data_IF_679851818853
#
_entry.id   IF_679851818853
#
_cell.length_a   1.000
_cell.length_b   1.000
_cell.length_c   1.000
_cell.angle_alpha   90.00
_cell.angle_beta   90.00
_cell.angle_gamma   90.00
#
_symmetry.space_group_name_H-M   'P 1'
#
loop_
_entity.id
_entity.type
_entity.pdbx_description
1 polymer ?
#
# COMPACT_ATOMS: atom_id res chain seq x y z
N UNK A 1 -38.76 -47.03 15.53
CA UNK A 1 -38.76 -46.06 14.37
C UNK A 1 -38.37 -44.79 14.67
N UNK A 2 -37.27 -44.46 14.79
CA UNK A 2 -36.64 -42.92 14.89
C UNK A 2 -35.57 -43.11 14.42
N UNK A 3 -35.24 -42.95 13.38
CA UNK A 3 -33.96 -42.90 12.57
C UNK A 3 -33.27 -41.28 13.04
N UNK A 4 -32.08 -41.48 13.55
CA UNK A 4 -31.12 -40.28 13.68
C UNK A 4 -30.25 -40.05 12.22
N UNK A 5 -30.82 -38.67 11.73
CA UNK A 5 -30.36 -38.40 10.48
C UNK A 5 -28.80 -37.21 11.21
N UNK A 6 -27.53 -37.74 11.10
CA UNK A 6 -26.96 -36.60 11.22
C UNK A 6 -26.40 -36.36 9.96
N UNK A 7 -26.82 -34.89 9.73
CA UNK A 7 -26.37 -34.56 8.78
C UNK A 7 -24.93 -34.16 8.85
N UNK A 8 -24.18 -34.58 7.74
CA UNK A 8 -22.96 -34.21 7.82
C UNK A 8 -22.25 -32.41 7.77
N UNK A 9 -21.36 -32.28 8.87
CA UNK A 9 -20.44 -31.58 8.57
C UNK A 9 -19.82 -31.57 7.62
N UNK A 10 -20.44 -30.95 6.19
CA UNK A 10 -18.87 -31.30 5.30
C UNK A 10 -17.91 -30.17 5.94
N UNK A 11 -16.85 -30.48 6.02
CA UNK A 11 -16.13 -29.73 6.63
C UNK A 11 -15.59 -29.25 5.06
N UNK A 12 -15.78 -27.91 4.92
CA UNK A 12 -15.07 -27.41 3.57
C UNK A 12 -13.49 -27.29 4.52
N UNK A 13 -12.72 -28.23 3.71
CA UNK A 13 -10.96 -28.37 3.55
C UNK A 13 -10.88 -27.16 3.06
N UNK A 14 -10.40 -26.18 4.09
CA UNK A 14 -9.76 -24.82 4.01
C UNK A 14 -8.51 -25.05 3.58
N UNK A 15 -8.29 -25.45 2.28
CA UNK A 15 -6.68 -25.68 1.65
C UNK A 15 -5.81 -24.59 1.98
N UNK A 16 -5.11 -24.03 2.35
CA UNK A 16 -4.24 -22.66 2.46
C UNK A 16 -3.19 -22.38 1.46
N UNK A 17 -3.51 -23.17 0.24
CA UNK A 17 -2.16 -23.33 -0.58
C UNK A 17 -2.98 -23.28 -1.30
N UNK A 18 -2.74 -22.28 -2.55
CA UNK A 18 -3.40 -22.34 -4.16
C UNK A 18 -1.65 -21.03 -5.08
N UNK A 19 -0.63 -22.24 -5.07
CA UNK A 19 0.19 -22.01 -5.64
C UNK A 19 0.63 -23.30 -6.56
N UNK A 20 0.59 -23.32 -7.85
CA UNK A 20 1.07 -24.79 -8.35
C UNK A 20 2.90 -25.42 -7.94
N UNK A 21 2.97 -24.98 -7.24
CA UNK A 21 4.34 -25.56 -5.95
C UNK A 21 4.50 -27.49 -6.74
N UNK A 22 5.29 -27.31 -7.00
CA UNK A 22 5.36 -28.94 -7.11
C UNK A 22 6.43 -29.74 -6.18
N UNK A 23 6.23 -30.59 -5.36
CA UNK A 23 7.23 -31.16 -3.95
C UNK A 23 7.19 -32.74 -4.33
N UNK A 24 8.49 -33.30 -4.32
CA UNK A 24 8.30 -34.68 -3.77
C UNK A 24 7.57 -35.49 -3.28
N UNK A 25 6.99 -36.52 -3.76
CA UNK A 25 5.88 -37.32 -2.77
C UNK A 25 5.53 -37.31 -1.30
N UNK A 26 7.25 -37.33 -0.43
CA UNK A 26 6.44 -37.17 0.91
C UNK A 26 7.19 -35.89 1.45
N UNK A 27 7.13 -34.97 0.49
CA UNK A 27 7.38 -33.20 1.23
C UNK A 27 6.03 -32.41 1.63
N UNK A 28 5.97 -31.48 2.05
CA UNK A 28 4.93 -30.45 2.08
C UNK A 28 5.41 -29.32 1.34
N UNK A 29 4.89 -29.14 0.08
CA UNK A 29 5.19 -27.82 -0.62
C UNK A 29 4.25 -26.52 -0.23
N UNK A 30 5.09 -25.52 0.48
CA UNK A 30 4.31 -23.83 0.57
C UNK A 30 4.86 -22.83 -0.28
N UNK A 31 3.99 -21.96 -0.70
CA UNK A 31 4.71 -20.85 -1.37
C UNK A 31 3.96 -19.61 -0.55
N UNK A 32 5.05 -18.87 -0.29
CA UNK A 32 4.60 -17.37 -0.51
C UNK A 32 3.80 -16.70 -1.57
N UNK A 33 4.35 -16.98 -2.47
CA UNK A 33 4.17 -16.30 -3.91
C UNK A 33 4.12 -17.12 -5.09
N UNK A 34 2.92 -16.93 -6.17
CA UNK A 34 3.49 -17.82 -7.26
C UNK A 34 4.69 -18.49 -7.70
N UNK A 35 6.04 -17.73 -7.53
CA UNK A 35 7.03 -17.53 -8.47
C UNK A 35 8.24 -18.28 -7.07
N UNK A 36 7.88 -18.38 -5.65
CA UNK A 36 8.45 -18.46 -4.84
C UNK A 36 8.13 -19.86 -3.58
N UNK A 37 8.45 -21.16 -4.21
CA UNK A 37 8.26 -21.94 -3.54
C UNK A 37 9.38 -22.84 -2.93
N UNK A 38 8.25 -23.03 -1.24
CA UNK A 38 9.83 -23.70 -0.89
C UNK A 38 9.27 -24.86 0.51
N UNK A 39 10.50 -25.36 0.75
CA UNK A 39 9.99 -26.92 0.85
C UNK A 39 9.51 -26.64 3.07
N UNK A 40 8.29 -27.07 3.53
CA UNK A 40 8.12 -26.62 4.69
C UNK A 40 8.42 -27.40 5.98
N UNK A 41 9.14 -28.84 5.71
CA UNK A 41 10.18 -29.87 7.09
C UNK A 41 10.81 -30.84 6.06
N UNK A 42 11.77 -30.84 6.38
CA UNK A 42 12.15 -32.72 6.58
C UNK A 42 12.70 -33.50 5.45
N UNK A 43 12.50 -32.44 4.38
CA UNK A 43 12.99 -32.81 3.05
C UNK A 43 14.39 -32.58 2.33
N UNK A 44 15.45 -32.65 2.17
CA UNK A 44 16.82 -31.59 1.49
C UNK A 44 16.66 -31.95 0.31
N UNK A 45 15.08 -31.67 -0.40
CA UNK A 45 15.04 -32.07 -1.79
C UNK A 45 14.61 -30.36 -2.22
N UNK A 46 14.96 -29.67 -3.08
CA UNK A 46 14.55 -28.72 -4.21
C UNK A 46 12.90 -28.77 -4.31
N UNK A 47 12.21 -27.67 -3.74
CA UNK A 47 10.82 -27.57 -4.28
C UNK A 47 10.52 -26.78 -5.74
N UNK A 48 10.07 -27.55 -6.27
CA UNK A 48 9.79 -27.01 -8.27
C UNK A 48 8.66 -25.90 -8.49
N UNK A 49 8.79 -24.81 -8.84
CA UNK A 49 7.93 -23.75 -9.49
C UNK A 49 6.81 -24.45 -10.61
N UNK A 50 5.68 -24.35 -10.78
CA UNK A 50 4.71 -25.24 -11.41
C UNK A 50 5.76 -24.86 -13.23
N UNK A 51 6.19 -26.84 -13.40
CA UNK A 51 6.31 -26.76 -14.50
C UNK A 51 5.72 -26.12 -16.08
N UNK A 52 5.12 -25.36 -15.83
CA UNK A 52 4.14 -24.88 -17.51
C UNK A 52 5.05 -24.06 -18.25
N UNK A 53 5.77 -25.11 -18.51
CA UNK A 53 6.98 -24.45 -19.89
C UNK A 53 6.54 -23.42 -21.16
N UNK A 54 5.41 -22.87 -21.03
CA UNK A 54 4.16 -22.36 -21.61
C UNK A 54 4.32 -20.73 -20.85
N UNK A 55 4.19 -20.78 -20.16
CA UNK A 55 4.39 -19.74 -18.92
C UNK A 55 6.14 -18.97 -18.81
N UNK A 56 6.93 -19.61 -19.25
CA UNK A 56 8.48 -18.92 -19.24
C UNK A 56 8.40 -17.67 -20.45
N UNK A 57 7.01 -17.29 -20.95
CA UNK A 57 7.24 -16.32 -21.73
C UNK A 57 8.04 -14.88 -20.32
N UNK A 58 9.02 -14.93 -20.50
CA UNK A 58 9.92 -13.50 -20.22
C UNK A 58 9.06 -12.96 -19.03
N UNK A 59 8.76 -13.09 -17.92
CA UNK A 59 7.84 -12.55 -16.69
C UNK A 59 8.40 -11.05 -16.65
N UNK A 60 8.04 -9.85 -16.54
CA UNK A 60 8.37 -8.83 -16.47
C UNK A 60 7.93 -8.48 -15.15
N UNK A 61 8.61 -6.81 -14.77
CA UNK A 61 8.40 -6.40 -13.23
C UNK A 61 7.12 -5.32 -13.33
N UNK A 62 5.97 -4.94 -13.69
CA UNK A 62 5.36 -3.86 -13.68
C UNK A 62 5.06 -2.71 -12.17
N UNK A 63 5.64 -1.78 -12.54
CA UNK A 63 5.95 -1.24 -11.06
C UNK A 63 4.69 0.18 -11.58
N UNK A 64 4.35 0.52 -10.04
CA UNK A 64 3.35 1.34 -10.08
C UNK A 64 4.07 2.65 -8.94
N UNK A 65 4.54 3.58 -8.99
CA UNK A 65 5.01 4.78 -8.38
C UNK A 65 3.59 5.77 -8.29
N UNK A 66 3.24 6.05 -6.78
CA UNK A 66 2.04 7.15 -6.71
C UNK A 66 2.87 7.96 -5.58
N UNK A 67 3.04 9.12 -5.73
CA UNK A 67 3.44 9.95 -4.76
C UNK A 67 2.43 10.83 -3.72
N UNK A 68 2.91 11.37 -2.86
CA UNK A 68 1.90 12.09 -1.77
C UNK A 68 1.43 13.40 -2.52
N UNK A 69 -0.33 13.54 -1.96
CA UNK A 69 -0.59 14.36 -2.82
C UNK A 69 0.24 16.03 -2.19
N UNK A 70 0.86 16.94 -3.01
CA UNK A 70 1.12 17.96 -3.35
C UNK A 70 2.84 17.83 -3.42
N UNK A 71 3.10 16.56 -3.86
CA UNK A 71 4.20 16.27 -4.25
C UNK A 71 4.28 16.38 -5.97
N UNK A 72 5.28 17.12 -6.13
CA UNK A 72 5.87 17.34 -7.83
C UNK A 72 7.05 16.93 -7.53
N UNK A 73 7.59 16.54 -9.45
CA UNK A 73 8.79 16.43 -9.54
C UNK A 73 9.41 18.28 -9.88
N UNK A 74 10.42 18.20 -9.06
CA UNK A 74 10.66 19.85 -8.68
C UNK A 74 12.13 19.55 -8.01
N UNK A 75 12.99 20.81 -7.48
CA UNK A 75 13.40 21.04 -6.22
C UNK A 75 13.93 20.08 -5.15
N UNK A 76 12.53 19.53 -4.83
CA UNK A 76 11.69 18.91 -3.91
C UNK A 76 11.34 17.54 -4.23
N UNK A 77 11.81 16.71 -4.82
CA UNK A 77 11.48 15.56 -4.91
C UNK A 77 11.67 14.46 -3.52
N UNK A 78 10.80 13.47 -3.66
CA UNK A 78 10.33 12.32 -2.93
C UNK A 78 10.82 11.31 -3.14
N UNK A 79 11.16 10.07 -2.02
CA UNK A 79 11.98 8.63 -1.88
C UNK A 79 11.01 8.01 -3.15
N UNK A 80 9.59 8.27 -3.61
CA UNK A 80 9.18 7.61 -4.29
C UNK A 80 9.96 7.96 -5.82
N UNK A 81 10.45 9.39 -5.98
CA UNK A 81 10.54 9.94 -7.24
C UNK A 81 11.85 9.48 -7.50
N UNK A 82 13.04 9.19 -6.14
CA UNK A 82 13.68 8.78 -6.09
C UNK A 82 14.05 7.46 -6.64
N UNK A 83 13.54 6.60 -5.96
CA UNK A 83 13.75 5.18 -6.19
C UNK A 83 12.67 5.10 -7.67
N UNK A 84 11.71 5.49 -7.99
CA UNK A 84 11.37 5.51 -9.30
C UNK A 84 12.55 5.95 -10.82
N UNK A 85 13.34 6.81 -10.42
CA UNK A 85 13.87 7.48 -11.47
C UNK A 85 15.66 6.31 -11.79
N UNK A 86 15.76 5.45 -10.67
CA UNK A 86 16.45 3.99 -10.37
C UNK A 86 16.10 3.33 -10.64
N UNK A 87 15.16 2.99 -11.33
CA UNK A 87 14.57 1.36 -12.18
C UNK A 87 15.31 1.56 -13.24
N UNK A 88 15.67 0.23 -13.93
CA UNK A 88 15.96 0.31 -14.79
C UNK A 88 14.74 -0.29 -16.33
N UNK A 89 15.09 0.97 -17.10
CA UNK A 89 13.76 0.81 -17.70
C UNK A 89 14.11 -0.01 -19.13
N UNK A 90 15.48 0.55 -19.45
CA UNK A 90 15.99 -0.54 -21.09
C UNK A 90 17.21 -0.95 -20.55
N UNK A 91 17.01 -2.44 -20.01
CA UNK A 91 17.74 -3.49 -19.56
C UNK A 91 18.32 -3.93 -20.85
N UNK A 92 19.74 -4.43 -20.91
CA UNK A 92 20.62 -5.21 -21.94
C UNK A 92 20.03 -6.79 -21.71
N UNK A 93 19.67 -7.03 -20.85
CA UNK A 93 19.35 -8.43 -20.81
C UNK A 93 17.62 -8.37 -21.02
N UNK A 94 17.40 -8.78 -22.46
CA UNK A 94 15.64 -8.61 -22.37
C UNK A 94 14.55 -9.44 -21.32
N UNK A 95 15.39 -10.51 -20.52
CA UNK A 95 14.60 -11.21 -19.59
C UNK A 95 14.39 -10.49 -18.42
N UNK A 96 14.99 -9.35 -18.05
CA UNK A 96 14.90 -8.00 -16.70
C UNK A 96 14.00 -7.15 -17.65
N UNK A 97 13.04 -7.45 -18.24
CA UNK A 97 12.08 -5.97 -18.98
C UNK A 97 11.55 -5.52 -17.33
N UNK A 98 11.56 -4.28 -17.60
CA UNK A 98 10.26 -3.19 -16.58
C UNK A 98 9.48 -2.39 -17.21
N UNK A 99 8.89 -2.24 -16.49
CA UNK A 99 7.43 -1.43 -16.86
C UNK A 99 7.06 -0.34 -15.83
N UNK A 100 7.08 0.67 -16.37
CA UNK A 100 6.85 1.94 -15.10
C UNK A 100 5.74 2.99 -15.39
N UNK A 101 4.97 3.12 -14.15
CA UNK A 101 3.98 4.08 -14.11
C UNK A 101 4.43 5.13 -13.38
N UNK A 102 4.39 6.07 -13.29
CA UNK A 102 4.21 6.99 -12.39
C UNK A 102 3.20 8.04 -12.27
N UNK A 103 2.74 8.42 -10.63
CA UNK A 103 1.80 9.65 -11.12
C UNK A 103 1.96 10.26 -9.96
N UNK A 104 2.44 11.83 -10.03
CA UNK A 104 2.56 12.84 -9.18
C UNK A 104 1.41 13.14 -8.14
N UNK A 105 1.86 13.74 -7.58
CA UNK A 105 0.57 14.48 -6.47
C UNK A 105 0.03 15.67 -6.82
N UNK A 106 -0.80 15.80 -7.31
CA UNK A 106 -1.31 16.87 -7.65
C UNK A 106 -1.50 17.87 -6.14
N UNK A 107 -0.92 19.25 -6.65
CA UNK A 107 -1.34 19.93 -5.46
C UNK A 107 -2.56 20.80 -5.45
N UNK A 108 -2.87 20.19 -4.20
CA UNK A 108 -4.75 21.14 -3.39
C UNK A 108 -3.94 22.66 -3.22
N UNK A 109 -3.49 23.80 -3.68
CA UNK A 109 -3.44 24.93 -3.51
C UNK A 109 -4.95 25.77 -3.79
N UNK A 110 -5.72 26.06 -3.01
CA UNK A 110 -6.71 27.05 -3.13
C UNK A 110 -5.76 28.32 -2.27
N UNK A 111 -5.53 28.99 -3.18
CA UNK A 111 -5.28 30.46 -2.78
C UNK A 111 -6.33 31.27 -1.45
N UNK A 112 -5.70 31.51 -0.50
CA UNK A 112 -6.92 31.94 0.88
C UNK A 112 -7.42 33.77 0.03
N UNK A 113 -8.55 33.60 -0.03
CA UNK A 113 -9.58 34.58 -0.42
C UNK A 113 -9.50 35.46 1.00
N UNK A 114 -9.20 36.27 1.46
CA UNK A 114 -9.19 36.97 2.56
C UNK A 114 -10.58 37.88 2.67
N UNK A 115 -11.36 36.65 2.83
CA UNK A 115 -12.68 37.68 3.78
C UNK A 115 -14.27 36.20 4.35
N UNK A 116 -14.49 36.77 5.03
CA UNK A 116 -15.59 36.00 6.16
C UNK A 116 -14.81 34.66 6.83
N UNK A 117 -15.46 34.09 7.92
CA UNK A 117 -14.51 33.28 8.57
C UNK A 117 -15.09 32.21 9.01
N UNK A 118 -16.33 32.03 9.05
CA UNK A 118 -17.35 30.50 9.47
C UNK A 118 -17.31 29.75 8.17
N UNK A 119 -18.70 30.23 7.96
CA UNK A 119 -19.48 29.79 6.36
C UNK A 119 -18.59 29.43 5.54
N UNK A 120 -17.40 30.37 4.94
CA UNK A 120 -16.81 29.97 3.78
C UNK A 120 -15.54 28.67 4.02
N UNK A 121 -15.18 28.69 5.47
CA UNK A 121 -14.38 27.46 6.10
C UNK A 121 -14.76 26.25 5.95
N UNK A 122 -16.34 25.71 6.16
CA UNK A 122 -16.71 24.53 5.76
C UNK A 122 -17.26 24.41 4.28
N UNK A 123 -17.49 25.67 3.49
CA UNK A 123 -17.88 25.38 2.30
C UNK A 123 -16.36 25.07 1.20
N UNK A 124 -15.43 26.23 1.68
CA UNK A 124 -13.91 25.34 1.24
C UNK A 124 -13.51 24.43 1.34
N UNK A 125 -13.54 23.81 2.53
CA UNK A 125 -13.06 22.65 3.53
C UNK A 125 -13.93 21.52 2.59
N UNK A 126 -14.86 21.57 2.44
CA UNK A 126 -15.74 20.26 1.71
C UNK A 126 -15.58 20.44 0.35
N UNK A 127 -15.00 21.68 -0.44
CA UNK A 127 -14.47 21.85 -2.22
C UNK A 127 -13.29 20.85 -2.30
N UNK A 128 -12.51 21.42 -1.36
CA UNK A 128 -10.58 20.76 -1.37
C UNK A 128 -11.35 19.08 -0.94
N UNK A 129 -12.36 19.01 -0.07
CA UNK A 129 -12.12 17.20 0.41
C UNK A 129 -12.42 16.94 -1.00
N UNK A 130 -13.85 17.19 -1.47
CA UNK A 130 -14.13 16.64 -2.56
C UNK A 130 -12.70 16.30 -3.66
N UNK A 131 -12.31 17.50 -4.21
CA UNK A 131 -11.28 17.45 -4.87
C UNK A 131 -10.62 16.54 -4.86
N UNK A 132 -9.79 16.45 -3.53
CA UNK A 132 -8.77 15.12 -2.59
C UNK A 132 -9.50 13.89 -3.17
N UNK A 133 -10.53 13.69 -2.91
CA UNK A 133 -11.47 12.38 -2.94
C UNK A 133 -11.65 12.05 -4.56
N UNK A 134 -11.73 13.04 -5.21
CA UNK A 134 -11.77 12.90 -6.84
C UNK A 134 -10.42 12.71 -6.95
N UNK A 135 -9.54 13.13 -6.84
CA UNK A 135 -8.22 12.79 -7.81
C UNK A 135 -7.67 11.36 -6.89
N UNK A 136 -8.12 11.11 -5.67
CA UNK A 136 -7.70 9.88 -5.03
C UNK A 136 -8.25 8.98 -5.84
N UNK A 137 -9.55 8.88 -6.21
CA UNK A 137 -10.27 7.65 -7.04
C UNK A 137 -9.74 7.60 -8.69
N UNK A 138 -9.09 9.20 -8.50
CA UNK A 138 -8.64 9.02 -10.21
C UNK A 138 -7.08 8.34 -10.22
N UNK A 139 -6.17 8.65 -9.26
CA UNK A 139 -4.94 7.87 -9.66
C UNK A 139 -5.09 5.96 -9.76
N UNK A 140 -5.98 5.84 -8.35
CA UNK A 140 -6.33 4.49 -8.32
C UNK A 140 -7.28 3.74 -9.78
N UNK A 141 -7.96 4.30 -10.44
CA UNK A 141 -7.95 3.80 -11.30
C UNK A 141 -7.56 4.16 -12.42
N UNK A 142 -6.78 5.49 -12.37
CA UNK A 142 -5.48 5.43 -13.40
C UNK A 142 -4.23 4.10 -13.60
N UNK A 143 -4.18 3.86 -12.20
CA UNK A 143 -3.01 3.16 -11.90
C UNK A 143 -2.99 1.47 -12.15
N UNK A 144 -4.74 1.37 -11.66
CA UNK A 144 -5.34 -0.02 -12.07
C UNK A 144 -5.88 -0.84 -13.80
N UNK A 145 -5.86 0.85 -14.23
CA UNK A 145 -6.21 0.55 -16.07
C UNK A 145 -5.19 0.35 -16.44
N UNK A 146 -4.10 1.00 -16.30
CA UNK A 146 -2.68 0.75 -16.61
C UNK A 146 -2.08 -0.46 -16.34
N UNK A 147 -2.30 -1.11 -15.41
CA UNK A 147 -1.89 -2.47 -14.94
C UNK A 147 -3.15 -3.46 -15.44
N UNK A 148 -4.35 -3.40 -15.60
CA UNK A 148 -5.02 -4.02 -16.63
C UNK A 148 -4.49 -3.97 -18.54
N UNK A 149 -4.28 -2.86 -18.83
CA UNK A 149 -4.14 -3.14 -19.87
C UNK A 149 -2.21 -3.52 -20.68
N UNK A 150 -1.50 -3.75 -19.52
CA UNK A 150 0.02 -4.06 -19.93
C UNK A 150 0.33 -5.51 -19.29
N UNK A 151 -0.60 -6.10 -18.33
CA UNK A 151 -0.76 -6.93 -17.69
C UNK A 151 -0.28 -8.58 -18.80
N UNK A 152 0.41 -9.33 -18.51
CA UNK A 152 0.21 -10.29 -19.24
C UNK A 152 0.62 -11.95 -18.19
N UNK A 153 -0.04 -12.92 -18.43
CA UNK A 153 0.26 -13.84 -17.11
C UNK A 153 1.52 -14.17 -16.81
N UNK A 154 1.94 -14.23 -15.92
CA UNK A 154 3.73 -14.35 -15.11
C UNK A 154 4.08 -12.78 -14.70
N UNK A 155 3.49 -11.87 -15.32
CA UNK A 155 4.34 -10.40 -14.84
C UNK A 155 3.89 -10.45 -13.20
N UNK A 156 5.18 -9.67 -12.38
CA UNK A 156 5.25 -9.32 -11.48
C UNK A 156 5.29 -7.88 -10.64
N UNK A 157 4.05 -7.55 -9.95
CA UNK A 157 3.14 -5.78 -10.14
C UNK A 157 4.20 -5.86 -8.17
N UNK A 158 4.90 -4.50 -8.73
CA UNK A 158 5.69 -3.84 -7.73
C UNK A 158 4.75 -2.62 -7.40
N UNK A 159 4.35 -1.88 -5.88
CA UNK A 159 3.42 -0.77 -5.93
C UNK A 159 4.39 0.11 -5.02
N UNK A 160 4.54 0.62 -4.94
CA UNK A 160 5.21 2.18 -4.42
C UNK A 160 4.52 3.15 -4.00
N UNK A 161 4.53 3.46 -2.44
CA UNK A 161 3.51 5.09 -2.60
C UNK A 161 4.27 5.76 -1.29
N UNK A 162 3.92 7.08 -1.41
CA UNK A 162 3.89 7.79 -0.01
C UNK A 162 3.33 8.61 0.40
N UNK A 163 3.03 8.29 1.68
CA UNK A 163 1.96 9.23 2.44
C UNK A 163 0.28 9.69 1.74
N UNK A 164 -0.30 10.16 0.88
CA UNK A 164 -1.29 9.49 0.65
C UNK A 164 -1.31 8.76 -0.30
N UNK A 165 -0.29 8.86 -1.28
CA UNK A 165 -0.35 7.60 -2.55
C UNK A 165 0.30 6.28 -2.01
N UNK A 166 1.01 6.26 -0.86
CA UNK A 166 1.12 4.83 0.11
C UNK A 166 -0.11 4.38 0.41
N UNK A 167 -1.39 5.39 1.02
CA UNK A 167 -2.82 4.83 1.22
C UNK A 167 -3.17 4.41 -0.33
N UNK A 168 -3.46 4.77 -1.41
CA UNK A 168 -3.85 4.78 -2.98
C UNK A 168 -3.05 3.49 -3.19
N UNK A 169 -1.33 2.94 -3.47
CA UNK A 169 -1.39 2.06 -3.87
C UNK A 169 -1.54 0.43 -2.34
N UNK A 170 -1.79 0.99 -1.45
CA UNK A 170 -2.61 -0.01 -0.63
C UNK A 170 -3.93 -0.08 -0.93
N UNK A 171 -5.12 1.10 -1.35
CA UNK A 171 -6.30 0.77 -1.86
C UNK A 171 -6.12 0.10 -3.51
N UNK A 172 -5.17 0.29 -4.31
CA UNK A 172 -5.25 -0.55 -5.44
C UNK A 172 -5.09 -1.62 -5.43
N UNK A 173 -4.11 -2.55 -4.31
CA UNK A 173 -4.00 -3.48 -4.26
C UNK A 173 -4.87 -4.75 -3.39
N UNK A 174 -5.60 -4.11 -2.26
CA UNK A 174 -7.08 -4.01 -2.53
C UNK A 174 -8.29 -4.29 -3.33
N UNK A 175 -8.05 -3.78 -4.15
CA UNK A 175 -8.99 -3.46 -5.33
C UNK A 175 -8.99 -4.85 -5.64
N UNK A 176 -7.43 -4.87 -6.53
CA UNK A 176 -7.15 -5.75 -7.36
C UNK A 176 -7.74 -7.25 -6.57
N UNK A 177 -7.18 -7.70 -5.28
CA UNK A 177 -7.15 -8.59 -4.65
C UNK A 177 -8.78 -9.16 -4.70
N UNK A 178 -9.50 -8.21 -4.37
CA UNK A 178 -11.37 -7.97 -4.11
C UNK A 178 -11.60 -8.78 -5.83
N UNK A 179 -11.36 -7.36 -6.34
CA UNK A 179 -12.50 -7.47 -8.05
C UNK A 179 -11.60 -8.31 -9.57
N UNK A 180 -10.45 -8.51 -9.18
CA UNK A 180 -9.37 -9.22 -9.81
C UNK A 180 -8.63 -7.58 -10.51
N UNK A 181 -8.06 -8.32 -12.02
CA UNK A 181 -7.58 -7.16 -12.66
C UNK A 181 -8.30 -7.20 -14.12
N UNK A 182 -9.12 -6.84 -14.58
CA UNK A 182 -10.17 -6.71 -15.55
C UNK A 182 -9.04 -6.68 -16.90
N UNK A 183 -9.78 -7.98 -17.86
CA UNK A 183 -8.96 -7.99 -18.86
C UNK A 183 -9.12 -6.45 -20.19
N UNK A 184 -8.29 -6.34 -20.69
CA UNK A 184 -7.56 -5.25 -21.40
C UNK A 184 -8.88 -4.82 -22.69
N UNK A 185 -9.26 -3.79 -22.66
CA UNK A 185 -10.78 -3.50 -23.98
C UNK A 185 -11.86 -3.21 -23.25
N UNK A 186 -11.79 -3.74 -21.45
CA UNK A 186 -12.77 -3.24 -20.50
C UNK A 186 -12.75 -2.16 -19.54
N UNK A 187 -11.89 -1.28 -20.40
CA UNK A 187 -11.48 -0.45 -19.01
C UNK A 187 -13.18 0.73 -18.62
N UNK A 188 -13.76 0.50 -19.16
CA UNK A 188 -14.95 1.12 -18.92
C UNK A 188 -15.81 0.32 -17.84
N UNK A 189 -15.85 -0.72 -17.27
CA UNK A 189 -15.84 -1.60 -16.30
C UNK A 189 -15.02 -0.85 -14.96
N UNK A 190 -14.53 -0.27 -15.11
CA UNK A 190 -13.24 0.03 -13.87
C UNK A 190 -13.85 1.44 -13.06
N UNK A 191 -14.56 2.15 -13.42
CA UNK A 191 -14.83 3.06 -12.60
C UNK A 191 -16.02 2.59 -11.68
N UNK A 192 -16.50 1.33 -12.55
CA UNK A 192 -17.88 0.17 -12.02
C UNK A 192 -17.18 -0.39 -10.65
N UNK A 193 -16.26 -1.20 -10.74
CA UNK A 193 -15.67 -2.24 -10.13
C UNK A 193 -15.24 -1.32 -8.85
N UNK A 194 -14.55 0.09 -8.98
CA UNK A 194 -14.08 0.78 -8.33
C UNK A 194 -14.79 0.91 -7.13
N UNK A 195 -16.17 1.79 -7.43
CA UNK A 195 -17.56 1.61 -6.54
C UNK A 195 -17.83 0.27 -5.92
N UNK A 196 -18.01 -0.63 -6.69
CA UNK A 196 -18.79 -2.28 -6.05
C UNK A 196 -17.43 -2.59 -5.04
N UNK A 197 -16.07 -1.84 -5.29
CA UNK A 197 -14.83 -2.23 -3.89
C UNK A 197 -15.43 -1.30 -2.61
N UNK A 198 -15.52 -0.20 -2.91
CA UNK A 198 -14.97 1.19 -1.90
C UNK A 198 -16.29 1.02 -1.65
N UNK A 199 -17.25 0.81 -1.44
CA UNK A 199 -18.89 0.47 -0.82
C UNK A 199 -18.94 -0.37 -0.67
N UNK A 200 -18.53 -1.97 -0.55
CA UNK A 200 -18.53 -3.16 -0.28
C UNK A 200 -19.28 -3.50 1.11
N UNK A 201 -18.60 -2.54 2.40
CA UNK A 201 -18.70 -2.32 3.73
C UNK A 201 -19.18 -0.88 4.42
N UNK A 202 -19.90 -0.27 3.54
CA UNK A 202 -20.57 0.72 3.74
C UNK A 202 -21.89 1.58 3.51
N UNK A 203 -22.48 0.16 3.22
CA UNK A 203 -23.89 -0.03 2.85
C UNK A 203 -24.74 1.23 2.53
N UNK A 204 -24.41 1.49 1.68
CA UNK A 204 -24.59 2.86 0.64
C UNK A 204 -25.24 2.62 -0.55
N UNK A 205 -24.47 1.48 -1.38
CA UNK A 205 -25.44 1.43 -2.60
C UNK A 205 -25.80 0.10 -2.25
N UNK A 206 -25.56 -1.30 -1.71
CA UNK A 206 -26.32 -2.35 -1.34
C UNK A 206 -25.86 -2.30 0.22
N UNK A 207 -27.27 -2.35 0.60
CA UNK A 207 -27.40 -2.24 2.15
C UNK A 207 -27.02 -3.89 2.88
N UNK A 208 -26.71 -5.09 2.08
CA UNK A 208 -26.67 -6.60 2.12
C UNK A 208 -25.11 -6.63 2.03
N UNK A 209 -24.04 -6.85 2.46
CA UNK A 209 -22.76 -7.12 2.74
C UNK A 209 -22.52 -8.45 2.24
N UNK A 210 -23.82 -9.65 2.69
CA UNK A 210 -23.16 -10.65 1.41
C UNK A 210 -23.39 -10.45 0.17
N UNK A 211 -25.01 -9.89 -0.21
CA UNK A 211 -24.86 -10.06 -1.69
C UNK A 211 -23.64 -8.62 -2.25
N UNK A 212 -22.97 -7.75 -1.68
CA UNK A 212 -21.95 -7.18 -1.70
C UNK A 212 -20.73 -7.85 -2.46
N UNK A 213 -20.49 -8.53 -1.26
CA UNK A 213 -19.42 -9.78 -1.43
C UNK A 213 -19.72 -10.67 -2.42
N UNK A 214 -21.17 -11.55 -3.06
CA UNK A 214 -20.72 -12.32 -3.98
C UNK A 214 -20.90 -11.34 -5.14
N UNK A 215 -21.64 -10.22 -5.61
CA UNK A 215 -21.56 -9.30 -6.80
C UNK A 215 -19.69 -8.96 -7.35
N UNK A 216 -18.58 -9.00 -6.01
CA UNK A 216 -17.26 -8.45 -5.69
C UNK A 216 -16.77 -10.08 -6.62
N UNK A 217 -17.27 -11.10 -6.21
CA UNK A 217 -16.95 -12.79 -6.77
C UNK A 217 -17.32 -12.78 -8.03
N UNK A 218 -18.91 -12.87 -8.21
CA UNK A 218 -19.07 -12.97 -9.78
C UNK A 218 -18.26 -12.08 -10.54
N UNK A 219 -18.02 -10.28 -10.35
CA UNK A 219 -17.49 -9.50 -11.31
C UNK A 219 -16.05 -10.19 -11.06
N UNK A 220 -15.54 -10.50 -10.32
CA UNK A 220 -14.05 -11.01 -10.52
C UNK A 220 -14.23 -12.13 -11.49
N UNK A 221 -14.72 -13.06 -11.19
CA UNK A 221 -14.79 -14.57 -11.95
C UNK A 221 -15.54 -14.24 -13.58
N UNK A 222 -16.11 -12.58 -13.97
CA UNK A 222 -16.63 -12.88 -15.25
C UNK A 222 -15.56 -11.69 -16.29
N UNK A 223 -14.89 -10.85 -15.60
CA UNK A 223 -14.46 -9.71 -16.08
C UNK A 223 -13.09 -9.71 -15.90
N UNK A 224 -12.39 -10.22 -14.86
CA UNK A 224 -11.18 -10.17 -14.34
C UNK A 224 -10.50 -11.53 -14.45
N UNK A 225 -8.92 -11.45 -14.81
CA UNK A 225 -8.01 -12.31 -14.33
C UNK A 225 -7.56 -12.22 -12.55
N UNK A 226 -7.49 -13.75 -12.41
CA UNK A 226 -6.80 -13.30 -10.82
C UNK A 226 -5.08 -12.84 -10.91
N UNK A 227 -4.63 -12.16 -10.01
CA UNK A 227 -3.75 -11.61 -10.24
C UNK A 227 -3.27 -11.45 -8.70
N UNK A 228 -2.07 -11.59 -7.98
CA UNK A 228 -1.50 -11.30 -6.66
C UNK A 228 -0.25 -10.12 -6.69
N UNK A 229 -0.14 -9.22 -5.49
CA UNK A 229 0.61 -8.10 -5.68
C UNK A 229 2.19 -8.80 -4.99
N UNK A 230 3.13 -8.51 -5.70
CA UNK A 230 4.00 -8.72 -5.22
C UNK A 230 4.58 -8.37 -4.19
N UNK A 231 4.92 -6.58 -4.36
CA UNK A 231 5.38 -6.19 -3.58
C UNK A 231 4.56 -4.84 -3.16
N UNK A 232 4.61 -4.29 -2.06
CA UNK A 232 4.21 -2.92 -1.68
C UNK A 232 5.10 -1.96 -0.80
N UNK A 233 5.41 -0.99 -1.32
CA UNK A 233 6.63 -0.53 -0.54
C UNK A 233 5.98 1.15 -0.16
N UNK A 234 5.56 1.29 0.91
CA UNK A 234 4.78 2.65 1.61
C UNK A 234 6.10 3.42 2.68
N UNK A 235 5.67 4.35 2.16
CA UNK A 235 6.82 5.41 3.24
C UNK A 235 5.19 6.04 3.79
N UNK A 236 5.34 6.40 5.39
CA UNK A 236 4.65 6.83 6.36
C UNK A 236 3.03 6.92 5.82
N UNK A 237 2.32 5.92 5.59
CA UNK A 237 1.06 5.69 5.20
C UNK A 237 0.19 7.43 5.86
N UNK A 238 -0.58 7.78 5.09
CA UNK A 238 -1.80 8.59 5.74
C UNK A 238 -3.36 8.51 5.50
N UNK A 239 -3.69 8.47 5.69
CA UNK A 239 -5.24 7.94 5.28
C UNK A 239 -6.04 9.28 5.44
N UNK A 240 -5.77 10.35 4.97
CA UNK A 240 -6.49 11.84 5.19
C UNK A 240 -7.63 12.17 3.59
N UNK A 241 -8.26 11.14 3.78
CA UNK A 241 -9.45 11.57 3.15
C UNK A 241 -10.64 12.15 4.09
N UNK A 242 -10.37 13.57 3.59
CA UNK A 242 -10.81 14.72 4.71
C UNK A 242 -10.61 15.24 5.84
N UNK A 243 -11.37 16.14 6.73
CA UNK A 243 -11.34 16.79 7.85
C UNK A 243 -11.91 15.91 9.11
N UNK A 244 -12.75 14.76 8.40
CA UNK A 244 -13.36 13.68 9.35
C UNK A 244 -12.70 12.04 8.83
N UNK A 245 -12.39 11.45 9.45
CA UNK A 245 -11.72 10.16 9.27
C UNK A 245 -12.91 9.64 8.89
N UNK A 246 -13.13 9.20 7.73
CA UNK A 246 -14.41 8.02 7.52
C UNK A 246 -13.95 6.94 7.54
N UNK A 247 -14.16 5.71 7.29
CA UNK A 247 -14.27 3.79 7.55
C UNK A 247 -13.17 4.03 6.40
N UNK A 248 -11.87 3.06 6.66
CA UNK A 248 -10.67 3.08 5.31
C UNK A 248 -11.65 1.90 4.56
N UNK A 249 -11.08 2.16 3.62
CA UNK A 249 -10.99 1.36 2.25
C UNK A 249 -10.53 -0.09 2.19
N UNK A 250 -11.62 -1.14 1.74
CA UNK A 250 -11.74 -2.09 2.69
C UNK A 250 -9.99 -3.13 1.86
N UNK A 251 -9.48 -3.67 2.45
CA UNK A 251 -8.10 -4.41 2.90
C UNK A 251 -7.00 -3.22 2.92
N UNK A 252 -7.27 -1.66 2.73
CA UNK A 252 -5.90 -0.98 3.03
C UNK A 252 -5.55 -1.55 4.72
N UNK A 253 -5.95 -2.21 5.64
CA UNK A 253 -5.57 -1.73 7.13
C UNK A 253 -5.08 -3.35 7.01
N UNK A 254 -4.84 -4.07 6.12
CA UNK A 254 -4.43 -5.65 6.38
C UNK A 254 -3.41 -5.67 5.23
N UNK A 255 -2.38 -6.90 4.97
CA UNK A 255 -1.83 -7.30 4.21
C UNK A 255 -1.34 -8.53 3.61
N UNK A 256 -1.73 -9.07 4.52
CA UNK A 256 -2.26 -10.63 4.06
C UNK A 256 -2.41 -11.29 2.32
N UNK A 257 -3.22 -10.32 1.59
CA UNK A 257 -3.13 -10.29 0.29
C UNK A 257 -1.92 -10.10 -0.52
N UNK A 258 -0.42 -9.77 0.27
CA UNK A 258 0.25 -9.58 -0.33
C UNK A 258 1.71 -10.07 -0.19
N UNK A 259 2.33 -10.76 -1.01
CA UNK A 259 3.71 -11.25 -0.88
C UNK A 259 4.74 -10.58 0.13
N UNK A 260 4.98 -9.18 -0.27
CA UNK A 260 6.14 -8.43 0.09
C UNK A 260 5.61 -7.45 0.47
N UNK A 261 5.56 -6.95 1.86
CA UNK A 261 4.64 -5.63 2.22
C UNK A 261 5.38 -5.23 3.26
N UNK A 262 6.64 -3.93 2.84
CA UNK A 262 7.37 -2.83 3.42
C UNK A 262 7.04 -1.85 3.74
N UNK A 263 6.83 -1.31 4.85
CA UNK A 263 6.30 -0.04 5.80
C UNK A 263 7.08 0.65 6.40
N UNK A 264 8.03 2.25 5.94
CA UNK A 264 8.75 2.57 6.37
C UNK A 264 8.06 3.67 7.48
N UNK A 265 7.88 3.84 8.69
CA UNK A 265 7.43 5.10 9.80
C UNK A 265 8.00 6.09 10.10
N UNK A 266 7.59 7.16 10.45
CA UNK A 266 8.25 8.36 11.04
C UNK A 266 7.70 8.12 12.32
N UNK A 267 9.12 8.10 13.39
CA UNK A 267 8.96 7.87 14.38
C UNK A 267 8.84 9.46 15.46
N UNK A 268 9.65 10.38 14.75
CA UNK A 268 9.11 11.61 15.07
C UNK A 268 8.45 12.84 14.96
N UNK A 269 7.50 11.98 13.91
CA UNK A 269 6.62 12.77 13.10
C UNK A 269 4.89 12.90 14.52
N UNK A 270 4.55 14.41 14.52
CA UNK A 270 3.75 14.51 16.08
C UNK A 270 2.75 15.44 15.16
N UNK A 271 2.36 15.90 14.03
CA UNK A 271 1.07 16.17 13.48
C UNK A 271 0.14 15.56 13.59
N UNK A 272 -0.80 15.52 14.30
CA UNK A 272 -2.06 14.72 14.32
C UNK A 272 -2.77 14.10 13.23
N UNK A 273 -3.06 14.85 12.10
CA UNK A 273 -3.27 15.12 11.19
C UNK A 273 -1.90 14.00 9.86
N UNK A 274 -1.27 13.65 10.47
CA UNK A 274 -0.43 13.07 10.01
C UNK A 274 0.59 11.23 10.64
N UNK A 275 -0.81 10.78 11.66
CA UNK A 275 -0.58 9.85 12.53
C UNK A 275 -1.04 8.62 10.91
N UNK A 276 0.14 7.59 11.28
CA UNK A 276 0.29 6.37 10.00
C UNK A 276 -0.72 5.42 9.93
N UNK A 277 -1.08 4.89 8.93
CA UNK A 277 -2.23 3.64 9.24
C UNK A 277 -1.23 2.56 8.87
N UNK A 278 -1.18 2.30 10.04
CA UNK A 278 -0.39 0.75 10.10
C UNK A 278 -1.46 -0.58 10.17
N UNK A 279 -0.96 -2.00 9.81
CA UNK A 279 -1.35 -3.17 9.42
C UNK A 279 -1.95 -3.31 10.64
N UNK A 280 -3.25 -3.50 11.33
CA UNK A 280 -3.90 -3.29 12.44
C UNK A 280 -4.21 -5.65 12.26
N UNK A 281 -4.61 -6.24 11.27
CA UNK A 281 -5.26 -7.42 11.15
C UNK A 281 -4.46 -8.18 10.11
N UNK A 282 -3.47 -8.90 10.76
CA UNK A 282 -2.58 -10.15 10.51
C UNK A 282 -3.98 -11.33 10.66
N UNK A 283 -4.55 -11.60 9.80
CA UNK A 283 -5.67 -12.31 9.47
C UNK A 283 -5.38 -14.04 9.90
N UNK A 284 -3.59 -14.16 9.94
CA UNK A 284 -2.69 -15.12 10.09
C UNK A 284 -2.28 -15.34 11.23
N UNK A 285 -2.74 -16.08 12.32
CA UNK A 285 -2.07 -16.54 13.38
C UNK A 285 -0.51 -17.21 13.10
N UNK A 286 -0.49 -17.76 11.49
CA UNK A 286 0.55 -18.40 11.10
C UNK A 286 1.94 -17.73 11.27
N UNK A 287 2.73 -17.55 12.15
CA UNK A 287 4.13 -17.11 12.59
C UNK A 287 5.22 -17.40 11.32
N UNK A 288 4.70 -18.04 9.82
CA UNK A 288 5.51 -18.25 8.93
C UNK A 288 5.32 -16.80 8.03
N UNK A 289 3.96 -16.24 8.16
CA UNK A 289 3.30 -15.61 7.59
C UNK A 289 3.98 -13.81 8.09
N UNK A 290 4.91 -14.16 9.21
CA UNK A 290 5.40 -13.14 9.69
C UNK A 290 6.77 -12.41 8.83
N UNK A 291 7.22 -12.82 7.75
CA UNK A 291 8.14 -13.11 7.18
C UNK A 291 7.30 -11.52 5.46
N UNK A 292 6.49 -12.03 5.48
CA UNK A 292 5.67 -11.14 4.72
C UNK A 292 5.67 -9.19 4.93
N UNK A 293 5.20 -9.11 5.80
CA UNK A 293 4.95 -7.80 6.80
C UNK A 293 6.51 -7.15 7.44
N UNK A 294 6.85 -6.15 6.70
CA UNK A 294 7.71 -5.89 7.88
C UNK A 294 7.29 -4.12 8.01
N UNK A 295 6.82 -3.68 8.93
CA UNK A 295 6.53 -1.74 9.04
C UNK A 295 7.94 -1.52 10.34
N UNK A 296 8.95 -0.66 10.03
CA UNK A 296 10.06 -0.10 10.31
C UNK A 296 9.97 1.02 10.52
N UNK A 297 10.48 1.69 12.10
CA UNK A 297 10.31 3.00 12.62
C UNK A 297 11.87 3.49 12.04
N UNK A 298 11.65 4.74 11.67
CA UNK A 298 12.63 5.46 11.47
C UNK A 298 12.69 6.65 12.30
N UNK A 299 14.05 7.02 12.11
CA UNK A 299 14.18 8.29 12.71
C UNK A 299 13.67 9.63 12.03
N UNK A 300 13.12 10.63 12.33
CA UNK A 300 12.56 11.86 11.16
C UNK A 300 11.24 11.83 11.68
N UNK A 301 10.74 12.95 10.83
CA UNK A 301 9.19 13.13 10.61
C UNK A 301 8.78 12.54 9.32
N UNK A 302 7.35 12.66 8.60
CA UNK A 302 6.85 12.40 7.97
C UNK A 302 7.60 12.66 6.57
N UNK A 303 8.12 13.84 6.23
CA UNK A 303 8.84 14.35 5.15
C UNK A 303 10.39 13.67 5.10
N UNK A 304 11.20 13.37 6.39
CA UNK A 304 12.31 13.03 6.36
C UNK A 304 12.42 11.19 6.15
N UNK A 305 11.05 10.69 6.50
CA UNK A 305 11.04 9.05 6.17
C UNK A 305 10.30 8.90 4.53
N UNK A 306 9.90 10.14 3.90
CA UNK A 306 9.29 10.18 2.34
C UNK A 306 10.39 10.93 1.73
N UNK A 307 10.77 12.02 2.05
CA UNK A 307 11.43 12.73 1.29
C UNK A 307 10.46 13.75 0.91
N UNK A 308 11.16 14.97 0.36
CA UNK A 308 10.59 16.07 -0.34
C UNK A 308 11.31 17.58 0.82
N UNK A 309 11.75 17.28 1.75
CA UNK A 309 11.65 18.28 2.76
C UNK A 309 13.40 19.30 2.51
N UNK A 310 14.02 18.12 1.72
CA UNK A 310 15.17 18.79 1.37
C UNK A 310 15.22 19.04 -0.34
N UNK A 311 16.66 19.92 -0.51
CA UNK A 311 16.74 19.94 -1.95
C UNK A 311 17.30 19.22 -2.87
N UNK A 312 17.06 18.49 -3.76
CA UNK A 312 16.89 17.04 -4.15
C UNK A 312 16.76 16.98 -6.17
N UNK A 313 17.63 17.77 -6.70
CA UNK A 313 17.23 18.07 -8.20
C UNK A 313 18.17 16.86 -8.85
N UNK A 314 19.09 16.43 -8.34
CA UNK A 314 19.67 15.44 -8.98
C UNK A 314 19.88 14.08 -8.75
N UNK A 315 18.43 14.16 -7.94
CA UNK A 315 17.97 12.83 -7.20
C UNK A 315 19.09 11.17 -6.96
N UNK A 316 20.15 12.06 -6.20
CA UNK A 316 21.08 11.89 -5.23
C UNK A 316 20.90 11.76 -3.54
N UNK A 317 19.56 11.57 -3.43
CA UNK A 317 19.35 10.92 -1.92
C UNK A 317 19.25 9.85 -1.66
N UNK A 318 20.63 9.92 -0.63
CA UNK A 318 21.22 8.60 0.14
C UNK A 318 20.68 8.85 1.56
N UNK A 319 19.26 8.67 1.53
CA UNK A 319 18.45 8.75 3.00
C UNK A 319 18.06 6.99 3.42
N UNK A 320 18.39 6.57 4.74
CA UNK A 320 18.37 5.29 5.28
C UNK A 320 16.89 4.49 5.17
N UNK A 321 15.84 5.31 4.80
CA UNK A 321 14.74 5.02 5.05
C UNK A 321 14.24 4.76 3.34
N UNK A 322 14.83 5.00 2.48
CA UNK A 322 15.41 5.25 0.76
C UNK A 322 15.54 3.86 0.55
N UNK A 323 17.05 3.65 1.37
CA UNK A 323 17.72 2.42 0.68
C UNK A 323 17.56 1.04 1.60
N UNK A 324 16.70 1.10 2.41
CA UNK A 324 16.36 0.22 3.23
C UNK A 324 15.15 -0.31 2.50
N UNK A 325 14.26 0.33 1.76
CA UNK A 325 13.38 0.15 0.55
C UNK A 325 13.79 -0.56 -0.52
N UNK A 326 15.17 0.20 -1.41
CA UNK A 326 15.48 -0.06 -2.15
C UNK A 326 16.57 -1.69 -2.11
N UNK A 327 16.30 -1.95 -0.82
CA UNK A 327 17.37 -2.96 -0.68
C UNK A 327 16.16 -4.65 -0.23
N UNK A 328 14.90 -4.10 0.25
CA UNK A 328 13.71 -5.28 0.46
C UNK A 328 13.28 -5.31 -0.97
N UNK A 329 13.73 -4.42 -1.80
CA UNK A 329 12.58 -4.07 -2.77
C UNK A 329 13.48 -4.97 -4.34
N UNK A 330 14.62 -4.75 -4.08
CA UNK A 330 15.84 -5.65 -4.61
C UNK A 330 15.95 -7.09 -4.65
N UNK A 331 16.01 -7.58 -3.67
CA UNK A 331 16.06 -8.61 -2.06
C UNK A 331 14.52 -9.16 -3.16
N UNK A 332 13.35 -8.78 -3.23
CA UNK A 332 12.02 -8.78 -3.83
C UNK A 332 12.00 -9.58 -5.26
N UNK A 333 13.32 -8.97 -6.09
CA UNK A 333 13.08 -9.05 -7.57
C UNK A 333 13.45 -7.42 -8.79
N UNK A 334 13.35 -6.51 -7.75
CA UNK A 334 12.98 -5.11 -8.68
C UNK A 334 14.28 -5.16 -9.06
N UNK A 335 14.75 -4.55 -10.39
CA UNK A 335 16.21 -4.21 -10.64
C UNK A 335 16.69 -2.44 -10.91
N UNK A 336 17.29 -1.95 -10.09
CA UNK A 336 17.63 -0.72 -9.77
C UNK A 336 19.19 -0.82 -10.59
N UNK A 337 19.26 0.61 -10.91
CA UNK A 337 20.44 1.06 -11.16
C UNK A 337 21.22 1.25 -10.06
N UNK A 338 22.36 0.19 -9.78
CA UNK A 338 23.59 1.24 -8.90
C UNK A 338 23.65 1.83 -8.34
N UNK A 339 23.89 2.49 -6.89
CA UNK A 339 24.55 4.20 -6.73
C UNK A 339 25.57 4.12 -7.01
N UNK A 340 26.30 5.48 -7.62
CA UNK A 340 27.73 5.30 -7.67
C UNK A 340 28.05 6.30 -6.51
N UNK A 341 26.83 6.48 -5.38
CA UNK A 341 27.36 7.45 -3.98
C UNK A 341 27.97 6.56 -2.78
N UNK A 342 29.20 6.92 -1.94
CA UNK A 342 29.74 6.57 -1.20
C UNK A 342 29.15 7.01 0.01
N UNK A 343 28.26 6.45 0.25
CA UNK A 343 27.63 6.41 1.98
C UNK A 343 28.32 6.98 2.94
N UNK A 344 28.25 8.06 3.04
CA UNK A 344 29.00 9.18 4.35
C UNK A 344 27.85 8.66 5.75
N UNK A 345 28.48 8.30 6.50
CA UNK A 345 28.04 8.01 7.97
C UNK A 345 28.28 9.28 8.33
N UNK A 346 29.34 9.70 8.34
CA UNK A 346 29.32 11.39 8.75
C UNK A 346 28.56 12.25 8.72
N UNK A 347 27.40 12.09 7.64
CA UNK A 347 26.12 13.18 6.79
C UNK A 347 24.96 12.19 8.09
N UNK A 348 25.02 11.31 8.49
CA UNK A 348 23.75 10.53 9.41
C UNK A 348 23.60 11.12 10.47
N UNK A 349 25.02 11.01 11.29
CA UNK A 349 25.39 11.72 12.48
C UNK A 349 24.77 12.86 12.81
N UNK A 350 24.57 13.90 11.72
CA UNK A 350 24.66 15.44 11.99
C UNK A 350 22.95 15.61 11.37
N UNK A 351 22.18 14.17 11.15
CA UNK A 351 20.81 15.29 10.36
C UNK A 351 20.43 14.57 11.51
N UNK A 352 19.31 15.77 11.93
CA UNK A 352 18.05 16.17 12.99
C UNK A 352 17.27 15.96 12.11
N UNK A 353 15.98 15.35 12.88
CA UNK A 353 14.66 15.34 12.44
C UNK A 353 14.17 17.28 12.08
N UNK A 354 14.04 17.12 11.12
CA UNK A 354 13.44 18.60 10.49
C UNK A 354 11.75 18.77 11.54
N UNK A 355 11.93 19.77 12.43
CA UNK A 355 10.45 20.06 13.42
C UNK A 355 9.62 20.38 12.62
N UNK A 356 8.69 19.11 12.34
CA UNK A 356 7.39 19.80 11.60
C UNK A 356 6.04 20.17 11.99
N UNK A 357 6.02 20.53 13.06
CA UNK A 357 5.06 21.36 14.02
C UNK A 357 5.38 23.06 14.20
N UNK A 358 4.97 23.47 13.06
CA UNK A 358 5.84 25.16 13.04
C UNK A 358 4.47 25.69 12.74
N UNK A 359 4.03 27.00 13.17
CA UNK A 359 3.47 27.72 12.29
C UNK A 359 1.96 27.36 12.88
N UNK A 360 1.04 27.23 11.65
CA UNK A 360 -0.74 27.31 11.89
C UNK A 360 -0.64 26.25 13.12
N UNK A 361 -0.21 25.04 12.14
CA UNK A 361 -0.24 23.36 12.52
C UNK A 361 -0.18 23.63 14.41
N UNK A 362 0.59 24.60 14.95
CA UNK A 362 -0.09 24.61 16.24
C UNK A 362 -1.37 24.74 16.81
N UNK A 363 -2.12 25.60 16.11
CA UNK A 363 -3.74 25.61 16.27
C UNK A 363 -4.56 24.51 15.96
N UNK A 364 -4.13 23.53 14.72
CA UNK A 364 -4.77 22.47 14.18
C UNK A 364 -4.71 21.23 15.97
N UNK A 365 -3.66 21.52 16.83
CA UNK A 365 -3.66 20.70 17.98
C UNK A 365 -4.29 20.96 19.05
N UNK A 366 -4.79 22.14 18.83
CA UNK A 366 -5.89 22.51 20.11
C UNK A 366 -7.13 22.24 19.89
N UNK A 367 -6.97 21.39 18.53
CA UNK A 367 -8.63 20.87 18.42
C UNK A 367 -8.61 19.37 18.59
N UNK A 368 -9.77 18.64 19.55
CA UNK A 368 -10.13 17.83 20.14
C UNK A 368 -10.63 16.99 19.05
N UNK A 369 -9.51 16.26 18.62
CA UNK A 369 -9.39 15.60 17.27
C UNK A 369 -9.23 13.67 18.17
N UNK A 370 -9.81 13.35 17.31
CA UNK A 370 -10.08 11.57 18.00
C UNK A 370 -8.31 11.02 17.16
N UNK A 371 -8.08 10.15 18.18
CA UNK A 371 -6.95 9.58 17.45
C UNK A 371 -6.88 8.09 17.60
N UNK A 372 -5.96 7.35 16.83
CA UNK A 372 -5.75 5.90 16.98
C UNK A 372 -4.64 5.96 17.63
N UNK A 373 -4.71 5.10 19.26
CA UNK A 373 -3.89 4.72 20.23
C UNK A 373 -3.45 3.20 19.92
N UNK A 374 -2.19 3.23 20.33
CA UNK A 374 -1.98 1.76 20.44
C UNK A 374 -1.73 1.22 21.83
N UNK A 375 -3.34 0.16 21.34
CA UNK A 375 -3.47 -0.36 23.01
C UNK A 375 -3.17 -1.98 23.00
N UNK A 376 -2.30 -2.15 23.58
CA UNK A 376 -1.78 -3.65 23.26
C UNK A 376 -2.87 -4.77 23.81
N UNK A 377 -3.92 -4.47 24.22
CA UNK A 377 -5.26 -5.14 24.89
C UNK A 377 -6.20 -4.93 23.88
N UNK A 378 -6.28 -4.13 22.93
CA UNK A 378 -7.69 -3.71 22.05
C UNK A 378 -7.04 -3.26 20.92
N UNK A 379 -6.72 -3.41 20.07
CA UNK A 379 -6.03 -3.31 18.50
C UNK A 379 -7.73 -2.62 17.73
N UNK A 380 -9.18 -2.67 18.01
CA UNK A 380 -9.84 -1.68 17.51
C UNK A 380 -10.31 -0.83 18.68
N UNK A 381 -9.56 -0.14 19.76
CA UNK A 381 -10.17 0.67 20.58
C UNK A 381 -9.86 2.23 19.86
N UNK A 382 -10.30 3.12 19.42
CA UNK A 382 -10.07 4.57 19.22
C UNK A 382 -10.75 5.11 20.70
N UNK A 383 -8.94 5.61 21.46
CA UNK A 383 -9.61 6.76 22.58
C UNK A 383 -9.32 8.22 21.86
N UNK A 384 -10.16 8.64 22.57
CA UNK A 384 -10.76 10.10 22.84
C UNK A 384 -9.40 10.55 23.86
N UNK A 385 -8.23 10.98 22.99
CA UNK A 385 -6.97 11.57 24.04
C UNK A 385 -6.87 12.99 23.59
N UNK A 386 -7.99 13.53 24.71
CA UNK A 386 -7.33 15.30 24.74
C UNK A 386 -6.19 15.56 24.78
N UNK A 387 -5.35 16.38 24.36
CA UNK A 387 -4.03 16.99 24.35
C UNK A 387 -4.26 17.95 25.34
N UNK A 388 -4.35 17.89 26.90
CA UNK A 388 -3.76 18.56 27.50
C UNK A 388 -2.16 19.20 27.57
N UNK A 389 -1.73 19.83 27.24
CA UNK A 389 -0.31 20.54 27.07
C UNK A 389 0.98 19.50 28.07
N UNK A 390 1.85 19.25 27.42
CA UNK A 390 3.11 19.15 27.98
C UNK A 390 3.38 18.65 28.95
N UNK A 391 3.11 17.04 29.09
CA UNK A 391 4.08 15.91 30.38
C UNK A 391 3.70 14.43 30.58
N UNK A 392 2.41 14.65 30.23
CA UNK A 392 1.17 13.32 30.92
C UNK A 392 0.77 13.25 29.81
N UNK A 393 0.47 12.09 29.09
CA UNK A 393 -0.24 11.77 28.30
C UNK A 393 -1.18 10.83 29.48
N UNK A 394 -2.13 11.16 29.82
CA UNK A 394 -3.24 10.06 30.35
C UNK A 394 -3.86 9.67 29.39
N UNK A 395 -3.67 8.54 29.20
CA UNK A 395 -5.15 7.70 28.22
C UNK A 395 -5.93 6.71 29.02
#
# INVERSE_FOLDING_TARGET
MTDRLREGHENVDRNPRQCGCSCPPKCKCACQCPHQCWCISGCAGTCYEPSDTRIKSRSRNLVVSIDGTSNQFGPHNTNVVELHSRIVKDPEDPSKVQLTFYVSGIGTYVPPSMWSLASWKQSIANKIDLAVAWNFKKHVQDAYQWLADHYKPGDVIFLFGFSRGAYQVRALAGMITTMGLVYSGNQRLIPFAYELYANRHKGRAIDDHKLAAELCTHFKKTFSREVRIHFIGAWDTVSSVGVFRGQPLPLTTSADHVCHFRHALALDERRVRFLPEYVRNSLSQDKELRGTIKEVWFAGTHSDIGGGNRKNISLDLAGVPLLWMENEATSAGLHLQARSDVWNWEKLKRDKPFESLKGPWWLLEKIPLTRSAYNEQDPDETIRCKLIMRDHVHC
#
